data_IF_222976010718
#
_entry.id   IF_222976010718
#
_cell.length_a   1.000
_cell.length_b   1.000
_cell.length_c   1.000
_cell.angle_alpha   90.00
_cell.angle_beta   90.00
_cell.angle_gamma   90.00
#
_symmetry.space_group_name_H-M   'P 1'
#
loop_
_entity.id
_entity.type
_entity.pdbx_description
1 polymer ?
#
# COMPACT_ATOMS: atom_id res chain seq x y z
N UNK A 1 20.83 -40.39 -16.68
CA UNK A 1 19.86 -39.14 -17.11
C UNK A 1 19.30 -38.85 -15.77
N UNK A 2 20.22 -37.65 -15.10
CA UNK A 2 19.64 -37.15 -13.77
C UNK A 2 19.30 -35.85 -13.91
N UNK A 3 17.96 -35.47 -13.49
CA UNK A 3 17.62 -34.40 -13.66
C UNK A 3 17.86 -33.40 -12.37
N UNK A 4 18.98 -32.84 -12.35
CA UNK A 4 19.44 -31.68 -11.25
C UNK A 4 18.01 -30.74 -10.88
N UNK A 5 17.10 -31.07 -9.86
CA UNK A 5 16.17 -30.08 -9.62
C UNK A 5 16.63 -28.80 -9.28
N UNK A 6 16.93 -27.61 -9.62
CA UNK A 6 17.56 -26.73 -9.33
C UNK A 6 16.31 -26.21 -9.23
N UNK A 7 16.04 -26.05 -7.49
CA UNK A 7 15.49 -25.64 -6.30
C UNK A 7 15.90 -24.13 -6.73
N UNK A 8 14.99 -23.17 -7.30
CA UNK A 8 14.81 -21.25 -7.33
C UNK A 8 14.49 -21.37 -5.62
N UNK A 9 15.84 -21.39 -5.13
CA UNK A 9 15.37 -20.35 -3.80
C UNK A 9 14.71 -19.30 -4.52
N UNK A 10 13.69 -19.16 -4.24
CA UNK A 10 13.02 -17.73 -4.16
C UNK A 10 13.91 -16.83 -3.47
N UNK A 11 14.76 -15.57 -4.35
CA UNK A 11 15.22 -14.39 -3.73
C UNK A 11 14.49 -14.17 -2.58
N UNK A 12 15.21 -13.87 -1.39
CA UNK A 12 14.74 -13.50 -0.31
C UNK A 12 13.54 -12.80 -0.34
N UNK A 13 12.40 -13.34 0.31
CA UNK A 13 11.16 -12.15 0.86
C UNK A 13 11.81 -11.31 1.57
N UNK A 14 11.96 -10.18 1.27
CA UNK A 14 12.33 -8.79 2.47
C UNK A 14 12.12 -9.06 3.36
N UNK A 15 13.26 -9.40 4.25
CA UNK A 15 13.10 -9.62 5.96
C UNK A 15 12.69 -8.68 6.64
N UNK A 16 11.16 -8.40 6.65
CA UNK A 16 10.78 -6.90 7.39
C UNK A 16 10.63 -6.79 8.78
N UNK A 17 11.84 -7.38 9.02
CA UNK A 17 12.90 -7.31 10.33
C UNK A 17 13.64 -6.08 10.82
N UNK A 18 14.13 -5.38 9.31
CA UNK A 18 14.75 -4.28 9.41
C UNK A 18 13.49 -3.06 8.99
N UNK A 19 12.57 -2.47 10.00
CA UNK A 19 11.70 -1.59 9.49
C UNK A 19 12.76 -0.27 9.09
N UNK A 20 13.07 0.16 7.87
CA UNK A 20 13.37 1.72 7.58
C UNK A 20 12.30 2.71 8.65
N UNK A 21 13.36 3.74 9.08
CA UNK A 21 12.51 4.47 9.96
C UNK A 21 11.83 5.72 9.02
N UNK A 22 9.98 5.42 10.03
CA UNK A 22 9.04 5.82 9.35
C UNK A 22 9.51 7.67 8.85
N UNK A 23 8.91 7.35 7.25
CA UNK A 23 8.66 9.06 7.32
C UNK A 23 8.04 9.73 8.37
N UNK A 24 8.80 11.34 7.88
CA UNK A 24 7.80 12.19 9.16
C UNK A 24 6.55 12.21 8.66
N UNK A 25 5.67 12.10 7.76
CA UNK A 25 4.25 11.95 7.33
C UNK A 25 3.58 10.71 8.16
N UNK A 26 4.25 9.75 8.03
CA UNK A 26 4.09 8.43 8.72
C UNK A 26 4.21 8.28 10.17
N UNK A 27 5.06 8.85 10.55
CA UNK A 27 5.56 9.01 12.05
C UNK A 27 4.19 10.16 12.92
N UNK A 28 4.23 10.72 12.37
CA UNK A 28 2.73 11.50 12.99
C UNK A 28 1.64 10.59 13.30
N UNK A 29 1.38 9.61 12.10
CA UNK A 29 0.52 8.55 12.54
C UNK A 29 1.27 7.55 13.11
N UNK A 30 2.16 7.14 13.10
CA UNK A 30 2.47 6.06 14.01
C UNK A 30 2.61 6.42 15.55
N UNK A 31 1.98 7.21 16.10
CA UNK A 31 2.06 7.89 17.89
C UNK A 31 0.98 7.11 17.71
N UNK A 32 -0.29 6.92 16.95
CA UNK A 32 -1.86 6.35 17.08
C UNK A 32 -1.80 5.02 16.37
N UNK A 33 -1.07 4.47 15.88
CA UNK A 33 -1.12 2.97 15.26
C UNK A 33 -0.57 2.32 16.15
N UNK A 34 -0.91 0.98 16.52
CA UNK A 34 0.05 -0.37 17.48
C UNK A 34 0.30 -0.80 16.10
N UNK A 35 1.74 -0.40 15.48
CA UNK A 35 2.56 -1.02 14.89
C UNK A 35 2.65 -2.80 14.85
N UNK A 36 2.77 -2.97 16.27
CA UNK A 36 2.77 -4.51 16.89
C UNK A 36 1.69 -5.33 16.23
N UNK A 37 0.63 -4.43 16.18
CA UNK A 37 -0.88 -5.27 15.85
C UNK A 37 -1.04 -4.92 14.79
N UNK A 38 -0.83 -4.83 13.51
CA UNK A 38 -1.28 -4.78 12.34
C UNK A 38 -2.12 -5.43 11.34
N UNK A 39 -3.13 -5.44 10.85
CA UNK A 39 -3.97 -6.44 9.91
C UNK A 39 -3.23 -7.02 8.68
N UNK A 40 -2.83 -8.32 8.60
CA UNK A 40 -2.26 -8.62 7.26
C UNK A 40 -2.54 -8.31 6.35
N UNK A 41 -3.88 -8.15 6.03
CA UNK A 41 -4.76 -7.81 4.84
C UNK A 41 -5.74 -6.87 4.64
N UNK A 42 -5.77 -5.95 4.08
CA UNK A 42 -6.40 -4.59 3.85
C UNK A 42 -7.38 -4.56 2.76
N UNK A 43 -8.33 -4.17 2.20
CA UNK A 43 -8.93 -4.27 1.09
C UNK A 43 -9.69 -2.45 1.40
N UNK A 44 -9.70 -1.77 -0.10
CA UNK A 44 -9.77 -0.68 0.03
C UNK A 44 -11.04 -0.43 -1.02
N UNK A 45 -11.95 0.47 -0.79
CA UNK A 45 -13.02 0.43 -2.02
C UNK A 45 -13.15 1.58 -2.04
N UNK A 46 -12.23 1.88 -3.79
CA UNK A 46 -12.59 3.46 -3.74
C UNK A 46 -13.10 3.76 -5.00
N UNK A 47 -14.40 4.20 -3.75
CA UNK A 47 -15.57 5.36 -4.92
C UNK A 47 -15.73 6.52 -4.12
N UNK A 48 -15.89 7.46 -5.11
CA UNK A 48 -16.41 8.94 -4.97
C UNK A 48 -15.14 9.65 -5.80
N UNK A 49 -14.62 8.88 -6.27
CA UNK A 49 -14.02 9.96 -7.43
C UNK A 49 -14.50 10.56 -8.77
N UNK A 50 -15.70 9.78 -9.43
CA UNK A 50 -16.71 10.48 -9.76
C UNK A 50 -17.55 12.04 -9.42
N UNK A 51 -18.41 11.71 -8.10
CA UNK A 51 -18.57 12.74 -7.24
C UNK A 51 -17.45 14.05 -7.01
N UNK A 52 -16.32 13.48 -6.32
CA UNK A 52 -15.29 14.31 -6.16
C UNK A 52 -15.25 15.37 -7.07
N UNK A 53 -14.93 15.01 -8.37
CA UNK A 53 -14.51 15.69 -9.61
C UNK A 53 -16.38 16.54 -10.20
N UNK A 54 -17.13 15.84 -9.94
CA UNK A 54 -18.90 17.01 -10.35
C UNK A 54 -18.55 18.18 -8.89
N UNK A 55 -18.13 17.93 -7.61
CA UNK A 55 -18.25 18.63 -6.71
C UNK A 55 -17.26 19.90 -6.98
N UNK A 56 -16.24 19.92 -7.72
CA UNK A 56 -15.59 20.63 -8.52
C UNK A 56 -15.44 21.61 -10.33
N UNK A 57 -16.81 21.08 -10.19
CA UNK A 57 -16.92 21.31 -11.79
C UNK A 57 -15.94 20.73 -13.05
N UNK A 58 -15.42 19.26 -12.68
CA UNK A 58 -14.60 19.30 -13.32
C UNK A 58 -14.79 17.83 -13.69
N UNK A 59 -14.44 17.06 -15.03
CA UNK A 59 -14.64 16.04 -15.39
C UNK A 59 -13.97 14.89 -14.95
N UNK A 60 -15.05 13.73 -15.46
CA UNK A 60 -14.78 12.54 -14.44
C UNK A 60 -13.17 11.81 -14.46
N UNK A 61 -12.56 12.25 -15.47
CA UNK A 61 -11.21 11.83 -15.95
C UNK A 61 -10.35 12.13 -14.70
N UNK A 62 -10.78 13.60 -14.24
CA UNK A 62 -9.79 14.47 -13.29
C UNK A 62 -10.37 13.31 -11.89
N UNK A 63 -11.45 12.93 -11.35
CA UNK A 63 -11.55 11.92 -10.41
C UNK A 63 -10.60 10.46 -10.53
N UNK A 64 -10.78 10.25 -11.57
CA UNK A 64 -9.90 8.72 -11.98
C UNK A 64 -8.46 9.13 -11.57
N UNK A 65 -7.74 10.21 -12.20
CA UNK A 65 -6.51 10.53 -11.98
C UNK A 65 -6.27 10.87 -10.39
N UNK A 66 -7.29 11.44 -9.70
CA UNK A 66 -7.32 11.74 -8.07
C UNK A 66 -7.33 10.55 -7.53
N UNK A 67 -8.12 9.55 -8.04
CA UNK A 67 -8.18 7.81 -7.41
C UNK A 67 -6.86 7.18 -7.40
N UNK A 68 -6.08 7.59 -8.34
CA UNK A 68 -4.33 6.90 -8.91
C UNK A 68 -3.91 7.19 -8.16
N UNK A 69 -3.60 8.62 -7.90
CA UNK A 69 -2.55 9.17 -6.80
C UNK A 69 -3.12 9.13 -5.36
N UNK A 70 -4.56 8.67 -4.38
CA UNK A 70 -4.69 7.99 -3.38
C UNK A 70 -4.44 7.53 -3.06
N UNK A 71 -4.58 5.91 -3.99
CA UNK A 71 -4.11 4.47 -4.35
C UNK A 71 -2.42 4.42 -3.90
N UNK A 72 -1.63 4.97 -4.83
CA UNK A 72 -0.37 5.27 -4.68
C UNK A 72 0.09 5.78 -2.94
N UNK A 73 -0.58 6.83 -2.60
CA UNK A 73 -0.11 7.55 -0.90
C UNK A 73 -0.31 5.85 -0.37
N UNK A 74 -2.06 5.11 -0.67
CA UNK A 74 -2.34 4.09 0.90
C UNK A 74 -1.23 2.71 0.51
N UNK A 75 -0.54 2.57 -1.23
CA UNK A 75 0.30 1.75 -0.80
C UNK A 75 1.43 1.85 -0.46
N UNK A 76 1.93 3.07 -0.54
CA UNK A 76 3.19 3.37 -0.05
C UNK A 76 3.39 3.61 1.61
N UNK A 77 1.80 3.60 2.10
CA UNK A 77 2.04 3.69 3.42
C UNK A 77 2.02 2.30 4.16
N UNK A 78 1.20 1.69 3.36
CA UNK A 78 1.28 0.15 3.61
C UNK A 78 2.52 -0.70 4.01
N UNK A 79 3.09 -0.44 2.88
CA UNK A 79 4.72 -0.93 2.47
C UNK A 79 5.55 -0.19 3.86
N UNK A 80 5.75 0.67 4.08
CA UNK A 80 5.87 1.87 5.11
C UNK A 80 5.95 1.11 6.29
N UNK A 81 4.32 0.63 7.17
CA UNK A 81 4.18 0.53 7.93
C UNK A 81 3.94 -1.17 8.34
N UNK A 82 4.34 -1.96 6.89
CA UNK A 82 4.61 -3.09 6.98
C UNK A 82 3.39 -4.02 7.10
N UNK A 83 2.03 -3.61 6.31
CA UNK A 83 1.26 -4.36 6.08
C UNK A 83 1.56 -5.47 4.51
N UNK A 84 1.42 -6.17 4.25
CA UNK A 84 1.91 -7.30 3.78
C UNK A 84 0.92 -7.27 2.37
N UNK A 85 -0.39 -7.56 2.69
CA UNK A 85 -1.32 -7.45 1.46
C UNK A 85 -2.41 -6.23 1.49
N UNK A 86 -2.20 -5.43 0.12
CA UNK A 86 -3.47 -4.53 -0.30
C UNK A 86 -4.31 -4.88 -1.46
N UNK A 87 -5.64 -5.03 -1.48
CA UNK A 87 -6.63 -4.88 -2.27
C UNK A 87 -7.17 -3.64 -2.90
N UNK A 88 -7.22 -3.26 -3.90
CA UNK A 88 -8.54 -2.19 -4.16
C UNK A 88 -9.06 -2.35 -5.31
#
# INVERSE_FOLDING_TARGET
>A
MTFRRQLFKRKNPMRFTERTPLSPEAAQWGTQIDLGNLPEHVAIIMDGNGRWARSRGMPRLFGHQKGVEALKEAIAFALEVGIPYLSA
#
